data_IF_281210128942
#
_entry.id   IF_281210128942
#
_cell.length_a   1.000
_cell.length_b   1.000
_cell.length_c   1.000
_cell.angle_alpha   90.00
_cell.angle_beta   90.00
_cell.angle_gamma   90.00
#
_symmetry.space_group_name_H-M   'P 1'
#
loop_
_entity.id
_entity.type
_entity.pdbx_description
1 polymer ?
#
# COMPACT_ATOMS: atom_id res chain seq x y z
N UNK A 1 -11.31 21.69 -14.21
CA UNK A 1 -10.24 21.62 -13.49
C UNK A 1 -9.60 20.80 -13.94
N UNK A 2 -8.47 20.51 -15.03
CA UNK A 2 -8.01 19.62 -15.49
C UNK A 2 -7.37 18.51 -14.44
N UNK A 3 -7.38 17.06 -14.44
CA UNK A 3 -6.69 16.14 -13.87
C UNK A 3 -5.25 16.61 -14.26
N UNK A 4 -4.43 16.82 -13.38
CA UNK A 4 -2.43 16.87 -13.49
C UNK A 4 -2.33 15.47 -13.87
N UNK A 5 -1.73 15.05 -15.50
CA UNK A 5 -1.58 13.87 -15.52
C UNK A 5 -0.74 13.14 -14.78
N UNK A 6 -1.19 11.80 -14.66
CA UNK A 6 0.50 11.35 -14.15
C UNK A 6 0.74 9.80 -14.63
N UNK A 7 1.69 10.71 -15.56
CA UNK A 7 2.17 9.86 -16.93
C UNK A 7 2.54 8.28 -16.37
N UNK A 8 3.40 8.23 -15.68
CA UNK A 8 3.89 6.91 -15.12
C UNK A 8 2.77 5.94 -14.68
N UNK A 9 1.64 6.17 -14.18
CA UNK A 9 0.39 5.28 -13.55
C UNK A 9 -1.01 5.80 -14.46
N UNK A 10 -0.90 5.63 -16.08
CA UNK A 10 -2.12 5.64 -16.79
C UNK A 10 -3.29 4.63 -16.59
N UNK A 11 -4.57 4.81 -16.48
CA UNK A 11 -5.67 4.12 -16.87
C UNK A 11 -5.70 3.49 -15.75
N UNK A 12 -6.34 2.10 -15.40
CA UNK A 12 -6.20 1.24 -14.71
C UNK A 12 -4.64 1.06 -13.54
N UNK A 13 -3.81 1.07 -13.79
CA UNK A 13 -2.47 1.76 -13.01
C UNK A 13 -2.88 2.35 -12.06
N UNK A 14 -3.74 3.80 -12.22
CA UNK A 14 -4.06 5.00 -11.73
C UNK A 14 -4.77 4.73 -11.01
N UNK A 15 -6.09 3.26 -10.88
CA UNK A 15 -7.27 3.35 -10.23
C UNK A 15 -6.84 2.25 -9.31
N UNK A 16 -5.67 1.56 -9.76
CA UNK A 16 -5.28 0.14 -8.73
C UNK A 16 -4.03 0.38 -7.47
N UNK A 17 -3.12 1.77 -8.30
CA UNK A 17 -2.71 2.04 -7.17
C UNK A 17 -2.73 3.09 -6.31
N UNK A 18 -3.96 4.28 -6.58
CA UNK A 18 -4.36 5.13 -6.41
C UNK A 18 -5.54 5.02 -5.48
N UNK A 19 -6.66 4.17 -6.44
CA UNK A 19 -7.95 4.16 -6.27
C UNK A 19 -9.09 2.67 -5.63
N UNK A 20 -8.31 1.66 -5.85
CA UNK A 20 -8.57 0.45 -5.26
C UNK A 20 -7.96 -0.25 -3.67
N UNK A 21 -7.46 0.72 -3.72
CA UNK A 21 -7.37 1.40 -2.01
C UNK A 21 -7.38 2.76 -1.63
N UNK A 22 -8.69 2.90 -1.46
CA UNK A 22 -8.92 3.98 -0.68
C UNK A 22 -10.59 3.56 -0.25
N UNK A 23 -10.54 3.55 1.36
CA UNK A 23 -11.41 4.14 2.24
C UNK A 23 -11.42 4.94 2.88
N UNK A 24 -12.39 6.08 2.27
CA UNK A 24 -12.67 7.21 2.59
C UNK A 24 -11.89 8.06 3.45
N UNK A 25 -11.86 8.93 3.03
CA UNK A 25 -11.28 10.71 3.94
C UNK A 25 -11.92 10.86 5.02
N UNK A 26 -11.03 10.25 6.15
CA UNK A 26 -11.48 11.02 7.67
C UNK A 26 -11.23 12.32 8.01
N UNK A 27 -12.29 13.33 7.93
CA UNK A 27 -12.17 14.24 8.50
C UNK A 27 -11.40 14.69 9.84
N UNK A 28 -10.43 14.29 9.64
CA UNK A 28 -9.58 15.07 11.06
C UNK A 28 -9.60 16.18 11.40
N UNK A 29 -10.45 16.76 11.65
CA UNK A 29 -10.63 18.61 11.88
C UNK A 29 -10.03 18.71 13.19
N UNK A 30 -8.65 19.24 13.28
CA UNK A 30 -7.94 19.25 14.31
C UNK A 30 -7.39 21.09 13.77
N UNK A 31 -7.80 21.61 14.72
CA UNK A 31 -7.51 23.26 14.45
C UNK A 31 -8.26 24.37 13.22
N UNK A 32 -9.68 25.10 13.94
CA UNK A 32 -10.10 26.18 12.97
C UNK A 32 -9.61 27.16 13.50
N UNK A 33 -7.51 27.56 13.02
CA UNK A 33 -7.51 28.82 13.16
C UNK A 33 -6.71 29.14 11.79
N UNK A 34 -6.72 27.84 10.52
CA UNK A 34 -5.85 27.80 8.99
C UNK A 34 -7.03 27.81 8.11
N UNK A 35 -8.61 28.49 8.46
CA UNK A 35 -9.13 28.48 7.64
C UNK A 35 -9.40 28.62 6.09
N UNK A 36 -8.01 29.40 5.68
CA UNK A 36 -8.56 30.23 4.22
C UNK A 36 -7.54 29.84 3.32
N UNK A 37 -6.32 29.00 3.84
CA UNK A 37 -5.47 27.90 2.78
C UNK A 37 -5.81 26.54 2.55
N UNK A 38 -6.52 25.66 3.03
CA UNK A 38 -6.46 24.16 2.97
C UNK A 38 -8.08 23.95 2.55
N UNK A 39 -8.73 24.70 1.74
CA UNK A 39 -9.95 24.14 1.06
C UNK A 39 -10.18 23.19 -0.32
N UNK A 40 -8.49 23.23 -0.55
CA UNK A 40 -8.57 22.85 -1.69
C UNK A 40 -7.57 21.82 -2.59
N UNK A 41 -7.26 21.12 -1.39
CA UNK A 41 -6.70 19.63 -1.49
C UNK A 41 -7.25 18.55 -1.88
N UNK A 42 -7.27 18.48 -3.10
CA UNK A 42 -7.96 17.05 -3.81
C UNK A 42 -6.67 15.90 -3.13
N UNK A 43 -7.20 15.32 -2.15
CA UNK A 43 -6.44 14.09 -1.62
C UNK A 43 -6.13 13.12 -2.42
N UNK A 44 -5.16 12.92 -2.57
CA UNK A 44 -5.19 11.19 -3.75
C UNK A 44 -5.53 10.11 -1.78
N UNK A 45 -6.27 9.51 -2.50
CA UNK A 45 -6.59 9.03 -1.15
C UNK A 45 -5.69 7.90 -1.20
N UNK A 46 -4.75 7.85 0.09
CA UNK A 46 -3.58 6.43 0.62
C UNK A 46 -4.14 4.96 -0.07
N UNK A 47 -3.50 4.16 0.03
CA UNK A 47 -3.42 2.75 -0.28
C UNK A 47 -3.93 2.19 1.24
N UNK A 48 -5.64 2.45 1.29
CA UNK A 48 -6.39 2.09 2.53
C UNK A 48 -5.65 0.64 3.05
N UNK A 49 -5.26 -0.42 2.12
CA UNK A 49 -5.01 -1.88 2.28
C UNK A 49 -3.75 -1.58 3.35
N UNK A 50 -3.16 -0.44 3.17
CA UNK A 50 -1.96 -0.62 3.69
C UNK A 50 -2.10 0.27 5.22
N UNK A 51 -3.15 0.57 5.07
CA UNK A 51 -3.95 1.92 6.43
C UNK A 51 -4.82 0.23 7.97
N UNK A 52 -6.00 0.20 6.94
CA UNK A 52 -6.62 -1.17 7.35
C UNK A 52 -6.04 -2.03 8.71
N UNK A 53 -4.81 -2.75 8.57
CA UNK A 53 -4.31 -3.21 9.82
C UNK A 53 -4.35 -2.39 10.79
N UNK A 54 -3.96 -1.17 10.95
CA UNK A 54 -3.91 0.08 11.93
C UNK A 54 -4.84 0.29 12.60
N UNK A 55 -5.80 0.21 11.72
CA UNK A 55 -7.16 0.58 12.41
C UNK A 55 -7.52 -0.78 13.55
N UNK A 56 -7.53 -1.58 12.74
CA UNK A 56 -8.08 -3.12 13.16
C UNK A 56 -7.40 -3.53 14.22
N UNK A 57 -6.12 -3.52 14.48
CA UNK A 57 -5.14 -3.38 15.64
C UNK A 57 -5.37 -2.42 16.48
N UNK A 58 -5.38 -1.57 16.00
CA UNK A 58 -5.71 -0.13 17.44
C UNK A 58 -7.06 0.11 17.70
N UNK A 59 -7.93 0.32 16.63
CA UNK A 59 -9.33 0.71 16.60
C UNK A 59 -10.24 -0.37 17.26
N UNK A 60 -10.63 -1.14 16.68
CA UNK A 60 -11.64 -2.22 16.00
C UNK A 60 -11.36 -3.27 14.92
N UNK A 61 -11.26 -4.09 15.52
CA UNK A 61 -11.47 -5.32 16.59
C UNK A 61 -10.96 -5.48 17.29
N UNK A 62 -9.50 -5.21 17.31
CA UNK A 62 -8.38 -5.07 18.18
C UNK A 62 -7.32 -5.85 18.46
N UNK A 63 -6.46 -5.70 18.81
CA UNK A 63 -5.00 -6.56 18.86
C UNK A 63 -5.07 -8.08 19.09
N UNK A 64 -6.30 -8.70 20.32
CA UNK A 64 -6.15 -9.73 20.23
C UNK A 64 -7.52 -10.26 19.27
N UNK A 65 -8.16 -9.55 18.33
CA UNK A 65 -8.87 -10.47 17.54
C UNK A 65 -7.53 -10.79 16.52
N UNK A 66 -7.04 -9.84 16.10
CA UNK A 66 -6.00 -9.65 14.87
C UNK A 66 -5.35 -10.71 15.13
N UNK A 67 -4.72 -10.79 16.69
CA UNK A 67 -3.43 -11.76 16.23
C UNK A 67 -3.80 -13.23 16.70
N UNK A 68 -5.30 -13.80 16.64
CA UNK A 68 -5.84 -14.72 16.62
C UNK A 68 -6.14 -14.70 15.36
N UNK A 69 -6.28 -14.01 14.27
CA UNK A 69 -6.57 -14.18 12.83
C UNK A 69 -5.25 -14.56 11.76
N UNK A 70 -4.05 -14.51 12.81
CA UNK A 70 -2.60 -14.40 11.74
C UNK A 70 -2.48 -15.96 11.54
N UNK A 71 -3.05 -17.14 12.05
CA UNK A 71 -3.09 -18.73 12.04
C UNK A 71 -4.36 -18.89 11.92
N UNK A 72 -4.77 -19.50 11.11
CA UNK A 72 -6.62 -20.26 10.84
C UNK A 72 -6.39 -21.62 11.59
N UNK A 73 -7.24 -21.36 12.53
CA UNK A 73 -7.38 -22.78 13.72
C UNK A 73 -9.21 -22.82 14.29
N UNK A 74 -9.35 -24.32 14.38
CA UNK A 74 -10.11 -24.95 14.41
C UNK A 74 -10.39 -25.07 15.64
N UNK A 75 -10.01 -24.52 17.05
CA UNK A 75 -9.95 -24.33 18.11
C UNK A 75 -10.71 -22.71 18.26
N UNK A 76 -11.84 -22.93 18.92
CA UNK A 76 -12.99 -21.78 19.61
C UNK A 76 -12.05 -21.30 20.55
N UNK A 77 -10.53 -20.42 20.41
CA UNK A 77 -10.13 -19.83 20.97
C UNK A 77 -10.83 -18.38 21.56
N UNK A 78 -11.04 -17.74 22.50
CA UNK A 78 -11.84 -16.32 22.75
C UNK A 78 -11.15 -15.14 22.15
N UNK A 79 -11.27 -15.46 21.16
CA UNK A 79 -10.44 -14.29 20.39
C UNK A 79 -11.00 -12.70 21.41
N UNK A 80 -11.55 -12.68 22.15
CA UNK A 80 -12.23 -11.51 22.84
C UNK A 80 -10.95 -11.89 24.30
N UNK A 81 -9.96 -12.53 24.59
CA UNK A 81 -9.07 -12.62 25.62
C UNK A 81 -7.77 -12.17 25.96
N UNK A 82 -7.40 -11.18 26.52
CA UNK A 82 -6.49 -10.15 26.48
C UNK A 82 -5.36 -11.30 26.27
N UNK A 83 -4.71 -10.33 25.83
CA UNK A 83 -3.14 -10.67 24.68
C UNK A 83 -2.39 -10.59 25.81
N UNK A 84 -1.23 -11.20 26.41
CA UNK A 84 0.07 -10.94 27.14
C UNK A 84 0.72 -9.84 27.16
N UNK A 85 1.15 -8.99 27.65
CA UNK A 85 1.63 -7.76 27.49
C UNK A 85 2.93 -7.46 26.25
N UNK A 86 3.28 -8.37 26.29
CA UNK A 86 4.79 -8.22 24.84
C UNK A 86 3.88 -8.82 23.72
N UNK A 87 3.00 -9.44 23.35
CA UNK A 87 2.49 -10.19 22.56
C UNK A 87 1.43 -8.68 22.02
N UNK A 88 0.72 -8.49 22.54
CA UNK A 88 -0.13 -6.91 22.74
C UNK A 88 0.93 -5.98 22.09
N UNK A 89 2.08 -5.44 22.83
CA UNK A 89 3.24 -4.72 21.83
C UNK A 89 3.59 -4.72 20.90
N UNK A 90 3.77 -6.12 20.91
CA UNK A 90 4.60 -6.73 18.92
C UNK A 90 3.26 -6.34 18.32
N UNK A 91 1.77 -6.45 18.16
CA UNK A 91 1.20 -6.53 17.04
C UNK A 91 0.96 -4.82 16.95
N UNK A 92 0.95 -4.31 18.30
CA UNK A 92 0.91 -2.85 18.27
C UNK A 92 1.59 -2.05 16.94
N UNK A 93 3.30 -2.41 17.63
CA UNK A 93 3.99 -2.18 16.58
C UNK A 93 3.89 -2.21 15.10
N UNK A 94 3.73 -4.08 15.14
CA UNK A 94 3.48 -4.11 13.74
C UNK A 94 2.31 -3.08 12.73
N UNK A 95 1.31 -2.79 13.38
CA UNK A 95 0.25 -2.07 13.31
C UNK A 95 0.92 -0.50 13.08
N UNK A 96 1.95 -0.08 14.02
CA UNK A 96 2.27 0.76 13.55
C UNK A 96 3.46 1.27 12.09
N UNK A 97 3.98 -0.30 11.82
CA UNK A 97 5.10 -0.07 10.87
C UNK A 97 3.92 -0.06 9.67
N UNK A 98 3.02 -0.63 9.33
CA UNK A 98 1.83 -0.02 8.60
C UNK A 98 1.05 1.14 7.98
N UNK A 99 0.91 1.97 9.15
CA UNK A 99 0.44 3.76 9.04
C UNK A 99 1.54 3.79 8.33
N UNK A 100 3.19 3.43 8.84
CA UNK A 100 4.13 4.41 8.34
C UNK A 100 4.40 4.07 7.13
N UNK A 101 4.16 2.81 6.78
CA UNK A 101 4.32 2.63 5.67
C UNK A 101 3.15 2.91 4.26
N UNK A 102 1.87 3.60 4.52
CA UNK A 102 0.87 3.73 4.12
C UNK A 102 1.12 5.23 4.29
N UNK A 103 1.39 5.77 4.91
CA UNK A 103 1.81 7.20 4.71
C UNK A 103 3.62 7.70 3.89
N UNK A 104 4.49 6.89 4.38
CA UNK A 104 5.55 6.78 2.71
C UNK A 104 4.92 6.67 1.64
N UNK A 105 4.37 5.68 1.11
CA UNK A 105 3.30 5.99 -0.12
C UNK A 105 2.89 6.86 -0.85
N UNK A 106 2.19 7.15 0.36
CA UNK A 106 1.25 8.50 0.15
C UNK A 106 1.96 10.02 -0.16
N UNK A 107 3.30 10.41 0.52
CA UNK A 107 3.99 11.30 0.26
C UNK A 107 4.61 11.40 -0.39
N UNK A 108 4.80 9.92 -1.35
CA UNK A 108 5.96 9.64 -2.09
C UNK A 108 5.65 9.81 -3.57
N UNK A 109 4.32 9.59 -3.79
CA UNK A 109 3.64 9.17 -4.86
C UNK A 109 3.09 10.43 -5.17
N UNK A 110 3.02 11.20 -4.24
CA UNK A 110 2.21 12.90 -4.13
C UNK A 110 3.30 13.27 -4.55
N UNK A 111 4.42 13.19 -4.13
CA UNK A 111 5.99 14.22 -4.29
C UNK A 111 6.05 14.08 -5.76
N UNK A 112 6.02 12.41 -5.96
CA UNK A 112 6.59 12.68 -7.58
C UNK A 112 5.20 13.07 -8.59
N UNK A 113 4.36 12.93 -8.66
CA UNK A 113 3.01 13.40 -9.11
C UNK A 113 3.16 15.33 -9.20
N UNK A 114 3.71 15.89 -8.12
CA UNK A 114 3.40 17.09 -7.83
C UNK A 114 4.69 17.86 -8.68
N UNK A 115 5.70 17.54 -8.42
CA UNK A 115 7.09 17.58 -8.76
C UNK A 115 7.84 17.46 -9.87
N UNK A 116 7.44 15.82 -10.68
CA UNK A 116 7.69 15.39 -11.33
C UNK A 116 6.90 15.07 -12.66
N UNK A 117 5.82 16.04 -12.88
CA UNK A 117 4.86 15.92 -13.91
C UNK A 117 5.41 16.25 -14.89
N UNK A 118 6.29 17.31 -15.25
CA UNK A 118 7.14 17.46 -16.58
C UNK A 118 8.34 16.51 -17.05
N UNK A 119 8.50 15.38 -16.33
CA UNK A 119 9.78 14.89 -16.32
C UNK A 119 9.36 13.24 -16.28
N UNK A 120 8.79 12.60 -16.96
CA UNK A 120 8.23 11.37 -17.13
C UNK A 120 9.25 10.30 -16.41
N UNK A 121 10.27 10.09 -17.74
CA UNK A 121 11.09 9.61 -17.29
C UNK A 121 11.33 9.19 -15.85
N UNK A 122 11.77 10.13 -15.45
CA UNK A 122 11.99 9.85 -13.77
C UNK A 122 11.24 9.46 -12.86
N UNK A 123 10.34 9.89 -13.28
CA UNK A 123 8.69 9.55 -12.72
C UNK A 123 8.63 8.05 -12.76
N UNK A 124 8.79 7.53 -13.77
CA UNK A 124 8.92 6.18 -14.14
C UNK A 124 9.88 5.58 -13.22
N UNK A 125 10.87 5.90 -13.81
CA UNK A 125 12.34 5.37 -12.37
C UNK A 125 12.03 5.18 -11.13
N UNK A 126 11.10 6.70 -10.08
CA UNK A 126 11.02 6.56 -8.76
C UNK A 126 9.54 5.53 -8.76
N UNK A 127 8.55 5.42 -9.17
CA UNK A 127 7.75 4.60 -9.35
C UNK A 127 7.98 3.32 -9.40
N UNK A 128 8.87 2.93 -10.57
CA UNK A 128 9.54 1.35 -10.76
C UNK A 128 10.24 0.85 -9.30
N UNK A 129 10.86 2.07 -8.87
CA UNK A 129 11.71 1.96 -7.64
C UNK A 129 11.22 1.48 -6.36
N UNK A 130 9.78 2.19 -5.90
CA UNK A 130 8.69 1.57 -5.24
C UNK A 130 8.36 0.41 -5.37
N UNK A 131 7.79 0.66 -6.69
CA UNK A 131 7.23 -1.15 -7.27
C UNK A 131 7.94 -2.48 -6.97
N UNK A 132 9.34 -2.60 -6.83
CA UNK A 132 10.17 -2.99 -6.44
C UNK A 132 10.16 -3.42 -5.06
N UNK A 133 10.26 -2.31 -4.40
CA UNK A 133 10.51 -2.04 -3.01
C UNK A 133 9.57 -3.16 -2.73
N UNK A 134 8.13 -3.02 -2.73
CA UNK A 134 7.17 -2.90 -2.44
C UNK A 134 7.31 -5.11 -2.86
N UNK A 135 7.41 -4.91 -4.10
CA UNK A 135 7.67 -6.45 -4.23
C UNK A 135 8.39 -7.55 -3.83
N UNK A 136 9.26 -6.87 -3.26
CA UNK A 136 10.29 -7.53 -2.14
C UNK A 136 9.77 -7.59 -0.64
N UNK A 137 9.06 -6.54 0.17
CA UNK A 137 7.95 -6.83 1.26
C UNK A 137 6.98 -7.85 0.72
N UNK A 138 6.31 -7.55 -0.29
CA UNK A 138 5.01 -8.56 -0.29
C UNK A 138 5.68 -10.00 -0.17
N UNK A 139 6.95 -10.04 -1.22
CA UNK A 139 7.43 -11.46 -1.05
C UNK A 139 8.20 -12.39 -0.01
N UNK A 140 8.40 -11.13 0.91
CA UNK A 140 9.08 -11.57 1.94
C UNK A 140 7.40 -11.72 3.40
N UNK A 141 6.46 -11.27 3.10
CA UNK A 141 5.64 -11.35 4.09
C UNK A 141 5.12 -12.67 3.54
N UNK A 142 4.66 -12.55 2.46
CA UNK A 142 4.36 -14.22 2.07
C UNK A 142 4.18 -15.04 2.32
N UNK A 143 6.01 -15.50 2.29
CA UNK A 143 6.32 -16.31 2.15
C UNK A 143 6.77 -16.83 3.81
N UNK A 144 7.06 -15.81 4.20
CA UNK A 144 6.68 -15.68 5.93
C UNK A 144 5.40 -16.16 6.63
N UNK A 145 4.44 -15.96 5.72
CA UNK A 145 2.87 -16.07 6.30
C UNK A 145 2.82 -18.01 6.00
N UNK A 146 3.10 -17.90 4.72
CA UNK A 146 3.18 -19.61 4.21
C UNK A 146 3.84 -20.40 4.94
N UNK A 147 5.00 -19.97 5.42
CA UNK A 147 6.02 -20.99 6.42
C UNK A 147 5.68 -20.84 8.04
N UNK A 148 4.71 -20.18 8.31
CA UNK A 148 4.34 -20.33 9.63
C UNK A 148 2.67 -20.75 9.42
N UNK A 149 2.44 -21.04 8.57
CA UNK A 149 0.74 -22.15 8.37
C UNK A 149 1.35 -22.92 8.80
N UNK A 150 0.53 -24.39 9.61
CA UNK A 150 0.55 -25.18 10.03
C UNK A 150 0.49 -26.13 8.58
N UNK A 151 1.03 -27.08 8.33
CA UNK A 151 1.29 -28.39 7.15
C UNK A 151 0.30 -28.88 6.83
N UNK A 152 -1.01 -29.34 7.34
CA UNK A 152 -2.04 -29.26 7.28
C UNK A 152 -2.83 -28.57 6.54
N UNK A 153 -2.70 -26.64 6.25
CA UNK A 153 -3.06 -25.80 5.82
C UNK A 153 -2.45 -25.22 4.48
N UNK A 154 -1.59 -25.26 4.28
CA UNK A 154 -0.53 -24.58 3.50
C UNK A 154 -1.14 -25.04 2.22
N UNK A 155 -1.71 -26.18 1.93
CA UNK A 155 -2.30 -26.29 0.24
C UNK A 155 -3.63 -26.28 0.13
N UNK A 156 -4.13 -26.23 1.23
CA UNK A 156 -5.67 -26.09 1.43
C UNK A 156 -6.35 -24.09 1.52
N UNK A 157 -6.32 -23.82 0.46
CA UNK A 157 -7.36 -22.23 0.50
C UNK A 157 -8.44 -22.00 0.87
N UNK A 158 -9.32 -23.15 0.54
CA UNK A 158 -10.52 -22.69 0.85
C UNK A 158 -10.87 -23.03 2.23
N UNK A 159 -9.61 -23.34 3.32
CA UNK A 159 -9.90 -23.31 4.89
C UNK A 159 -8.82 -22.28 5.19
N UNK A 160 -8.42 -21.26 4.10
CA UNK A 160 -7.91 -20.28 4.67
C UNK A 160 -9.11 -18.99 4.96
N UNK A 161 -8.66 -18.44 6.36
CA UNK A 161 -9.17 -17.00 6.52
C UNK A 161 -8.38 -15.61 6.15
N UNK A 162 -9.47 -14.96 6.23
CA UNK A 162 -9.59 -13.18 5.51
C UNK A 162 -7.60 -12.97 5.60
N UNK A 163 -7.17 -12.70 6.25
CA UNK A 163 -6.01 -12.03 7.21
C UNK A 163 -5.08 -13.25 6.22
N UNK A 164 -5.03 -14.32 6.27
CA UNK A 164 -4.34 -15.53 5.56
C UNK A 164 -4.76 -15.15 3.71
N UNK A 165 -5.34 -15.57 3.41
CA UNK A 165 -5.96 -15.00 1.73
C UNK A 165 -5.62 -13.14 1.48
N UNK A 166 -5.50 -12.36 2.81
CA UNK A 166 -5.10 -11.28 2.46
C UNK A 166 -3.17 -11.65 1.99
N UNK A 167 -3.05 -12.34 3.01
CA UNK A 167 -1.25 -12.81 3.10
C UNK A 167 -0.75 -13.46 2.37
N UNK A 168 -1.84 -13.94 1.51
CA UNK A 168 -0.83 -14.80 0.33
C UNK A 168 -1.53 -14.25 -0.91
N UNK A 169 -3.30 -15.04 -1.16
CA UNK A 169 -3.65 -14.85 -2.26
C UNK A 169 -4.04 -13.39 -2.70
N UNK A 170 -3.80 -12.09 -2.53
CA UNK A 170 -4.19 -10.72 -2.52
C UNK A 170 -2.85 -10.07 -2.92
N UNK A 171 -1.62 -10.66 -2.16
CA UNK A 171 -0.20 -10.70 -2.60
C UNK A 171 0.44 -10.86 -3.63
N UNK A 172 -0.06 -12.38 -3.78
CA UNK A 172 -0.02 -13.07 -5.27
C UNK A 172 -0.52 -12.15 -6.50
N UNK A 173 -1.63 -11.69 -6.36
CA UNK A 173 -2.44 -10.51 -7.38
C UNK A 173 -1.42 -9.56 -8.00
N UNK A 174 -1.01 -9.16 -6.21
CA UNK A 174 -0.10 -7.54 -6.32
C UNK A 174 0.68 -7.80 -7.01
N UNK A 175 1.25 -9.29 -6.68
CA UNK A 175 2.81 -8.98 -7.68
C UNK A 175 2.51 -9.09 -8.88
N UNK A 176 1.61 -9.90 -9.19
CA UNK A 176 0.86 -10.25 -11.15
C UNK A 176 1.03 -8.67 -11.41
N UNK A 177 0.05 -8.17 -10.64
CA UNK A 177 -0.28 -6.47 -11.33
C UNK A 177 1.28 -5.70 -11.15
N UNK A 178 1.80 -5.67 -10.50
CA UNK A 178 3.39 -5.08 -10.42
C UNK A 178 4.20 -5.97 -11.86
N UNK A 179 4.16 -7.05 -11.79
CA UNK A 179 4.75 -7.96 -12.86
C UNK A 179 4.45 -7.41 -14.32
N UNK A 180 3.26 -7.51 -14.26
CA UNK A 180 2.24 -6.21 -15.67
C UNK A 180 2.62 -5.35 -16.13
N UNK A 181 3.29 -4.30 -14.98
CA UNK A 181 3.43 -3.11 -15.05
C UNK A 181 5.14 -3.25 -15.39
N UNK A 182 6.05 -3.54 -14.64
CA UNK A 182 7.19 -4.23 -15.36
C UNK A 182 7.26 -4.45 -17.00
N UNK A 183 6.59 -5.32 -17.47
CA UNK A 183 6.11 -5.60 -18.35
C UNK A 183 5.60 -4.98 -19.88
N UNK A 184 5.02 -3.68 -18.97
CA UNK A 184 4.39 -2.63 -19.58
C UNK A 184 3.20 -2.61 -20.20
N UNK A 185 2.47 -3.81 -19.65
CA UNK A 185 1.08 -4.13 -20.45
C UNK A 185 0.08 -2.76 -19.69
N UNK A 186 -0.33 -2.16 -20.84
CA UNK A 186 -1.61 -1.35 -20.24
C UNK A 186 -1.01 0.16 -20.30
N UNK A 187 0.31 0.00 -20.75
CA UNK A 187 0.91 1.38 -20.51
C UNK A 187 2.17 1.89 -21.91
N UNK A 188 2.60 3.26 -21.96
CA UNK A 188 3.97 4.04 -22.36
C UNK A 188 4.88 3.48 -21.72
N UNK A 189 5.68 3.24 -22.12
CA UNK A 189 7.70 2.79 -21.50
C UNK A 189 7.75 3.98 -21.98
N UNK A 190 9.15 5.19 -20.85
CA UNK A 190 9.63 5.83 -21.03
C UNK A 190 11.59 5.42 -21.32
N UNK A 191 11.18 4.13 -20.65
CA UNK A 191 12.73 3.44 -20.59
C UNK A 191 12.99 3.37 -22.05
N UNK A 192 13.86 4.43 -22.43
CA UNK A 192 14.63 4.57 -24.11
C UNK A 192 14.88 5.92 -24.24
N UNK A 193 13.88 6.79 -23.82
CA UNK A 193 14.53 7.97 -23.98
C UNK A 193 15.70 8.52 -23.29
N UNK A 194 16.99 8.56 -23.73
CA UNK A 194 17.85 9.19 -22.99
C UNK A 194 17.51 10.33 -23.55
N UNK A 195 17.27 11.21 -22.45
CA UNK A 195 16.92 12.68 -21.97
C UNK A 195 18.68 13.03 -22.80
N UNK A 196 17.80 14.00 -24.35
CA UNK A 196 19.47 14.62 -24.42
C UNK A 196 20.03 15.43 -23.79
N UNK A 197 21.35 15.39 -23.41
CA UNK A 197 22.10 16.60 -22.39
C UNK A 197 21.63 17.88 -22.81
N UNK A 198 20.48 18.35 -23.45
CA UNK A 198 20.98 19.85 -24.10
C UNK A 198 19.33 20.54 -24.26
N UNK A 199 18.36 20.09 -23.53
CA UNK A 199 16.88 20.75 -22.89
C UNK A 199 17.12 21.47 -21.44
N UNK A 200 18.03 21.46 -20.76
CA UNK A 200 17.89 22.38 -20.04
C UNK A 200 18.47 24.13 -19.95
N UNK A 201 19.31 24.02 -21.03
CA UNK A 201 19.70 25.35 -21.13
C UNK A 201 18.94 26.20 -22.22
N UNK A 202 17.70 25.86 -22.49
CA UNK A 202 16.69 26.84 -23.53
C UNK A 202 15.67 27.75 -22.69
N UNK A 203 15.95 27.90 -21.15
CA UNK A 203 14.80 28.56 -20.26
C UNK A 203 15.57 29.26 -19.39
N UNK A 204 16.41 30.72 -19.81
CA UNK A 204 16.90 31.04 -19.06
C UNK A 204 16.40 32.93 -20.11
#
# INVERSE_FOLDING_TARGET
MAFKSFPALPGIYHFLFLYWEPGEAIPCDFDSSIHHSISNSNASPYPASTIIPYIMIWVYPGSPWFHHQLVPTEIAVDAAAPLDARTDMAMKQLANCYIVFGVLLFLVFRTVRDTLSNNPVVQERIVGSAFVALALADTLHMVTTWSGLPDSLKYTPREWNLVTHCGISFIVANILIRGAWFLGIGRTRYHGMTSSPGQYLKSA
#
